data_IF_080434207768
#
_entry.id   IF_080434207768
#
_cell.length_a   1.000
_cell.length_b   1.000
_cell.length_c   1.000
_cell.angle_alpha   90.00
_cell.angle_beta   90.00
_cell.angle_gamma   90.00
#
_symmetry.space_group_name_H-M   'P 1'
#
loop_
_entity.id
_entity.type
_entity.pdbx_description
1 polymer ?
#
# COMPACT_ATOMS: atom_id res chain seq x y z
N UNK A 1 -4.93 -26.44 -0.41
CA UNK A 1 -3.64 -26.08 -0.32
C UNK A 1 -2.84 -25.61 -2.14
N UNK A 2 -2.65 -24.88 -2.24
CA UNK A 2 -2.19 -24.17 -3.58
C UNK A 2 -0.18 -24.52 -3.73
N UNK A 3 0.54 -24.71 -4.81
CA UNK A 3 1.64 -24.31 -4.92
C UNK A 3 1.65 -23.08 -6.18
N UNK A 4 2.53 -21.86 -5.56
CA UNK A 4 2.85 -20.57 -6.05
C UNK A 4 4.13 -20.81 -6.54
N UNK A 5 4.21 -20.59 -7.61
CA UNK A 5 6.05 -20.51 -8.54
C UNK A 5 5.93 -19.17 -9.14
N UNK A 6 6.81 -18.61 -9.50
CA UNK A 6 7.57 -17.07 -9.73
C UNK A 6 8.89 -17.08 -10.00
N UNK A 7 9.06 -16.24 -11.46
CA UNK A 7 10.78 -16.16 -11.61
C UNK A 7 11.00 -15.00 -10.97
N UNK A 8 12.05 -15.15 -11.17
CA UNK A 8 12.98 -13.89 -10.46
C UNK A 8 12.84 -12.50 -11.44
N UNK A 9 12.95 -11.92 -9.99
CA UNK A 9 13.15 -10.49 -10.73
C UNK A 9 13.84 -9.71 -11.91
N UNK A 10 13.55 -9.24 -12.89
CA UNK A 10 14.82 -8.48 -13.94
C UNK A 10 15.69 -7.58 -12.74
N UNK A 11 16.84 -7.74 -13.14
CA UNK A 11 17.91 -7.32 -12.18
C UNK A 11 18.11 -5.55 -12.72
N UNK A 12 17.83 -5.62 -14.35
CA UNK A 12 18.30 -4.39 -14.84
C UNK A 12 17.19 -3.53 -14.66
N UNK A 13 16.17 -3.90 -14.06
CA UNK A 13 14.91 -2.46 -13.10
C UNK A 13 15.58 -2.23 -11.78
N UNK A 14 16.52 -3.19 -11.02
CA UNK A 14 17.18 -2.79 -9.63
C UNK A 14 17.83 -1.70 -9.92
N UNK A 15 17.44 -0.58 -8.94
CA UNK A 15 18.68 0.49 -9.00
C UNK A 15 19.88 -0.37 -7.94
N UNK A 16 20.87 0.20 -8.93
CA UNK A 16 23.04 -0.57 -8.20
C UNK A 16 22.91 -0.68 -6.55
N UNK A 17 22.45 0.30 -5.97
CA UNK A 17 22.12 0.65 -4.92
C UNK A 17 21.11 -0.38 -3.40
N UNK A 18 19.80 -0.66 -4.31
CA UNK A 18 19.08 -1.72 -3.88
C UNK A 18 19.85 -3.47 -3.66
N UNK A 19 20.58 -3.83 -4.76
CA UNK A 19 20.88 -5.02 -5.42
C UNK A 19 21.38 -5.99 -4.38
N UNK A 20 22.47 -5.04 -3.00
CA UNK A 20 22.24 -5.71 -2.23
C UNK A 20 22.25 -5.33 -0.73
N UNK A 21 21.86 -5.92 0.23
CA UNK A 21 21.23 -5.38 1.51
C UNK A 21 19.82 -6.49 1.48
N UNK A 22 18.85 -5.57 2.29
CA UNK A 22 17.84 -6.02 2.67
C UNK A 22 16.57 -5.59 2.24
N UNK A 23 15.25 -6.39 1.56
CA UNK A 23 14.34 -6.45 0.77
C UNK A 23 13.43 -6.45 1.45
N UNK A 24 12.11 -6.48 0.25
CA UNK A 24 11.00 -7.30 0.99
C UNK A 24 10.49 -8.16 -0.41
N UNK A 25 9.60 -9.28 -0.12
CA UNK A 25 9.01 -10.38 -1.24
C UNK A 25 7.56 -10.16 -0.41
N UNK A 26 6.27 -9.66 -1.47
CA UNK A 26 5.27 -9.76 -0.91
C UNK A 26 3.99 -10.52 -1.39
N UNK A 27 3.25 -10.89 -0.71
CA UNK A 27 2.28 -12.05 -1.58
C UNK A 27 0.97 -11.43 -1.20
N UNK A 28 0.05 -10.54 -1.73
CA UNK A 28 -0.79 -9.31 -2.00
C UNK A 28 -1.82 -10.63 -2.22
N UNK A 29 -2.87 -10.90 -1.85
CA UNK A 29 -4.11 -11.25 -2.13
C UNK A 29 -5.17 -10.67 -1.99
N UNK A 30 -6.22 -10.02 -3.38
CA UNK A 30 -6.91 -9.21 -3.91
C UNK A 30 -8.51 -10.65 -3.93
N UNK A 31 -9.66 -9.50 -3.34
CA UNK A 31 -10.76 -10.09 -3.65
C UNK A 31 -11.59 -9.36 -4.57
N UNK A 32 -12.39 -9.25 -6.13
CA UNK A 32 -13.08 -7.99 -6.54
C UNK A 32 -11.83 -6.80 -5.98
N UNK A 33 -11.08 -6.43 -6.66
CA UNK A 33 -10.55 -5.41 -6.73
C UNK A 33 -9.44 -5.30 -5.22
N UNK A 34 -10.27 -5.23 -4.30
CA UNK A 34 -9.88 -5.48 -2.82
C UNK A 34 -9.03 -5.79 -2.33
N UNK A 35 -7.77 -5.39 -1.81
CA UNK A 35 -6.81 -6.26 -1.13
C UNK A 35 -7.38 -6.47 0.48
N UNK A 36 -7.31 -7.89 0.83
CA UNK A 36 -7.64 -8.25 2.12
C UNK A 36 -6.94 -8.73 2.98
N UNK A 37 -5.30 -9.34 2.48
CA UNK A 37 -4.49 -9.95 3.08
C UNK A 37 -2.95 -9.21 2.20
N UNK A 38 -2.03 -9.11 3.25
CA UNK A 38 -0.79 -9.19 2.58
C UNK A 38 0.43 -10.16 3.44
N UNK A 39 1.07 -10.86 3.02
CA UNK A 39 2.12 -11.70 3.23
C UNK A 39 3.90 -10.89 2.92
N UNK A 40 4.28 -10.72 4.06
CA UNK A 40 5.50 -9.81 3.22
C UNK A 40 6.97 -11.28 4.49
N UNK A 41 7.80 -11.02 3.64
CA UNK A 41 9.29 -11.61 3.77
C UNK A 41 9.93 -10.69 4.23
N UNK A 42 10.76 -10.80 4.95
CA UNK A 42 12.45 -9.77 4.43
C UNK A 42 13.32 -11.11 3.77
N UNK A 43 13.96 -10.03 2.77
CA UNK A 43 14.80 -10.76 1.71
C UNK A 43 16.43 -10.35 2.41
N UNK A 44 17.14 -10.70 2.73
CA UNK A 44 18.58 -10.63 2.63
C UNK A 44 19.31 -10.61 1.33
N UNK A 45 19.59 -10.01 0.36
CA UNK A 45 20.44 -10.04 -0.68
C UNK A 45 22.15 -9.69 -0.73
N UNK A 46 22.91 -10.64 -0.45
CA UNK A 46 24.48 -10.82 -0.51
C UNK A 46 25.37 -11.76 -1.15
N UNK A 47 26.60 -11.40 -1.48
CA UNK A 47 27.86 -11.56 -2.31
C UNK A 47 28.34 -13.57 -1.08
N UNK A 48 27.63 -13.88 -1.56
CA UNK A 48 28.76 -15.82 -1.16
C UNK A 48 29.93 -15.55 -1.01
N UNK A 49 30.60 -14.65 -2.06
CA UNK A 49 32.20 -14.73 -1.68
C UNK A 49 32.71 -13.44 -0.67
N UNK A 50 33.41 -14.01 0.29
CA UNK A 50 34.04 -13.08 1.60
C UNK A 50 34.23 -12.14 0.63
N UNK A 51 35.22 -11.89 -0.12
CA UNK A 51 36.18 -10.95 -0.86
C UNK A 51 35.14 -9.98 -1.30
N UNK A 52 34.41 -10.06 -1.73
CA UNK A 52 33.29 -9.13 -2.70
C UNK A 52 32.29 -8.88 -1.63
N UNK A 53 32.20 -8.98 -0.25
CA UNK A 53 31.49 -8.72 0.66
C UNK A 53 32.45 -7.90 1.00
N UNK A 54 33.32 -7.71 1.33
CA UNK A 54 34.66 -6.73 1.97
C UNK A 54 34.68 -5.72 0.84
N UNK A 55 35.21 -6.23 -0.08
CA UNK A 55 35.24 -5.19 -1.30
C UNK A 55 34.19 -5.18 -2.34
N UNK A 56 32.87 -4.33 -1.55
CA UNK A 56 31.98 -4.54 -3.27
C UNK A 56 32.36 -3.96 -4.32
N UNK A 57 31.86 -4.60 -5.79
CA UNK A 57 32.48 -4.29 -6.75
C UNK A 57 31.54 -2.78 -6.94
N UNK A 58 31.99 -2.16 -8.20
CA UNK A 58 31.02 -0.52 -8.27
C UNK A 58 29.91 -0.97 -8.51
N UNK A 59 29.61 -1.77 -9.59
CA UNK A 59 28.53 -2.25 -10.22
C UNK A 59 28.44 -3.85 -9.75
N UNK A 60 26.89 -4.02 -8.80
CA UNK A 60 26.62 -5.20 -8.59
C UNK A 60 26.67 -6.19 -9.15
N UNK A 61 27.21 -7.61 -9.02
CA UNK A 61 27.03 -8.48 -9.83
C UNK A 61 26.17 -9.44 -9.63
N UNK A 62 24.58 -9.63 -10.10
CA UNK A 62 23.58 -10.27 -9.74
C UNK A 62 23.76 -11.29 -9.75
N UNK A 63 24.57 -11.89 -10.64
CA UNK A 63 24.96 -13.62 -10.65
C UNK A 63 25.59 -14.36 -9.45
N UNK A 64 25.95 -13.15 -8.98
CA UNK A 64 26.70 -13.89 -7.30
C UNK A 64 25.89 -13.21 -6.40
N UNK A 65 24.52 -13.01 -6.27
CA UNK A 65 24.02 -12.65 -5.25
C UNK A 65 23.19 -13.93 -4.69
N UNK A 66 23.33 -14.19 -3.54
CA UNK A 66 22.32 -14.74 -2.56
C UNK A 66 21.16 -14.73 -1.90
N UNK A 67 20.15 -14.72 -2.39
CA UNK A 67 18.95 -14.54 -1.36
C UNK A 67 18.79 -15.55 -0.06
N UNK A 68 18.91 -14.49 1.10
CA UNK A 68 18.17 -15.20 2.18
C UNK A 68 16.85 -15.11 2.39
N UNK A 69 15.57 -15.38 2.32
CA UNK A 69 14.43 -15.14 2.62
C UNK A 69 14.59 -15.30 3.98
N UNK A 70 13.71 -14.74 4.97
CA UNK A 70 13.34 -15.18 6.83
C UNK A 70 11.93 -15.50 6.52
N UNK A 71 12.14 -16.73 6.12
CA UNK A 71 10.88 -17.56 6.06
C UNK A 71 9.50 -17.41 7.55
N UNK A 72 10.88 -17.49 8.34
CA UNK A 72 9.83 -17.95 9.63
C UNK A 72 9.41 -17.08 10.86
N UNK A 73 9.41 -15.06 9.77
CA UNK A 73 9.75 -14.67 10.43
C UNK A 73 8.46 -13.62 9.47
N UNK A 74 6.97 -14.17 9.19
CA UNK A 74 6.51 -13.10 7.68
C UNK A 74 5.72 -12.49 8.97
N UNK A 75 5.59 -11.21 7.96
CA UNK A 75 5.20 -9.75 8.28
C UNK A 75 3.68 -9.89 7.80
N UNK A 76 2.18 -9.87 8.16
CA UNK A 76 0.88 -10.50 8.51
C UNK A 76 0.36 -8.94 8.42
N UNK A 77 -0.23 -8.78 7.23
CA UNK A 77 -0.90 -7.52 7.45
C UNK A 77 -2.71 -7.76 6.46
N UNK A 78 -3.92 -7.54 7.54
CA UNK A 78 -4.96 -7.59 6.82
C UNK A 78 -5.62 -6.51 7.39
N UNK A 79 -6.47 -6.75 6.12
CA UNK A 79 -7.66 -5.62 5.61
C UNK A 79 -9.17 -6.29 5.84
N UNK A 80 -9.86 -5.27 6.10
CA UNK A 80 -11.26 -5.81 5.73
C UNK A 80 -11.81 -5.03 4.47
N UNK A 81 -12.83 -5.98 4.03
CA UNK A 81 -12.92 -5.63 2.50
C UNK A 81 -14.47 -6.27 2.50
N UNK A 82 -15.15 -5.55 1.61
CA UNK A 82 -16.49 -6.51 0.84
C UNK A 82 -16.43 -7.11 0.32
N UNK A 83 -17.33 -8.31 0.55
CA UNK A 83 -17.24 -9.89 0.27
C UNK A 83 -18.44 -9.97 -0.58
N UNK A 84 -19.63 -9.20 -0.85
CA UNK A 84 -20.87 -9.55 -1.38
C UNK A 84 -20.59 -8.40 -2.85
N UNK A 85 -21.25 -9.05 -3.47
CA UNK A 85 -22.23 -7.61 -4.15
C UNK A 85 -22.70 -6.25 -3.83
N UNK A 86 -22.40 -5.61 -2.81
CA UNK A 86 -23.41 -4.21 -3.21
C UNK A 86 -24.21 -3.69 -3.99
N UNK A 87 -24.05 -4.09 -5.15
CA UNK A 87 -24.64 -3.55 -6.47
C UNK A 87 -26.11 -3.31 -6.52
N UNK A 88 -27.21 -3.60 -5.17
CA UNK A 88 -28.50 -3.21 -4.94
C UNK A 88 -28.77 -2.54 -3.86
N UNK A 89 -28.09 -1.88 -3.58
CA UNK A 89 -28.67 -0.62 -2.63
C UNK A 89 -28.26 0.82 -3.30
N UNK A 90 -28.46 1.32 -4.15
CA UNK A 90 -28.81 2.94 -4.53
C UNK A 90 -30.01 3.39 -5.12
N UNK A 91 -31.07 2.69 -4.47
CA UNK A 91 -32.56 2.95 -4.38
C UNK A 91 -32.95 2.89 -3.04
N UNK A 92 -33.88 4.07 -2.76
CA UNK A 92 -34.26 4.18 -1.48
C UNK A 92 -33.88 4.92 -0.40
N UNK A 93 -33.21 6.43 -0.53
CA UNK A 93 -32.72 7.33 0.64
C UNK A 93 -33.90 8.27 -0.25
N UNK A 94 -34.83 8.39 -0.51
CA UNK A 94 -35.54 10.17 -0.54
C UNK A 94 -36.95 9.19 0.05
N UNK A 95 -36.88 9.56 1.28
CA UNK A 95 -37.76 9.75 2.36
C UNK A 95 -37.93 10.72 2.88
N UNK A 96 -38.32 11.98 2.42
CA UNK A 96 -38.68 13.35 2.46
C UNK A 96 -39.47 13.54 4.09
N UNK A 97 -38.23 14.95 4.46
CA UNK A 97 -38.60 15.26 5.67
C UNK A 97 -38.90 16.76 5.63
N UNK A 98 -39.76 17.36 5.61
CA UNK A 98 -40.31 18.69 5.31
C UNK A 98 -40.37 19.54 6.51
N UNK A 99 -39.20 19.53 7.67
CA UNK A 99 -39.22 20.31 8.60
C UNK A 99 -37.83 20.71 9.18
N UNK A 100 -37.32 22.09 8.53
CA UNK A 100 -36.31 22.25 8.86
C UNK A 100 -35.92 23.56 8.06
N UNK A 101 -37.17 24.41 7.94
CA UNK A 101 -37.21 25.54 6.89
C UNK A 101 -37.48 26.55 8.22
N UNK A 102 -36.68 26.86 8.91
CA UNK A 102 -36.91 28.07 10.00
C UNK A 102 -35.80 28.07 10.77
N UNK A 103 -34.54 29.14 10.03
CA UNK A 103 -33.76 30.01 10.91
C UNK A 103 -32.88 30.37 10.30
N UNK A 104 -33.18 30.68 8.72
CA UNK A 104 -33.05 32.05 8.28
C UNK A 104 -33.52 33.58 8.56
N UNK A 105 -32.93 34.36 9.16
CA UNK A 105 -33.03 35.90 9.15
C UNK A 105 -33.20 36.26 10.74
N UNK A 106 -31.21 37.02 10.28
CA UNK A 106 -31.20 38.37 10.69
C UNK A 106 -30.36 39.14 11.42
N UNK A 107 -29.41 39.65 10.36
CA UNK A 107 -28.22 40.29 10.48
C UNK A 107 -28.10 40.70 12.18
N UNK A 108 -26.44 40.89 12.59
CA UNK A 108 -25.87 42.14 12.53
C UNK A 108 -24.96 42.09 13.77
N UNK A 109 -23.49 42.55 12.99
CA UNK A 109 -22.29 43.33 13.84
C UNK A 109 -21.45 42.75 15.09
N UNK A 110 -19.77 42.98 15.00
CA UNK A 110 -19.02 41.88 15.19
C UNK A 110 -18.33 42.66 16.77
N UNK A 111 -17.68 41.60 17.12
CA UNK A 111 -16.42 42.32 18.15
C UNK A 111 -15.32 41.13 18.54
N UNK A 112 -14.56 41.42 18.51
CA UNK A 112 -12.88 40.65 18.74
C UNK A 112 -13.10 39.32 19.69
N UNK A 113 -12.63 38.40 20.19
CA UNK A 113 -11.05 38.06 20.92
C UNK A 113 -11.08 36.20 20.71
N UNK A 114 -9.54 36.04 20.03
CA UNK A 114 -8.86 35.12 20.76
C UNK A 114 -9.39 33.52 20.99
N UNK A 115 -8.69 32.95 20.16
CA UNK A 115 -8.43 31.51 20.91
C UNK A 115 -8.86 29.85 20.25
N UNK A 116 -7.70 29.36 19.38
CA UNK A 116 -7.56 27.57 19.51
C UNK A 116 -8.96 27.36 18.40
N UNK A 117 -7.92 25.92 17.55
CA UNK A 117 -7.22 24.75 17.33
C UNK A 117 -7.69 23.88 16.02
N UNK A 118 -6.40 23.75 15.19
CA UNK A 118 -7.17 22.01 14.53
C UNK A 118 -8.19 22.22 13.36
N UNK A 119 -7.63 21.32 12.50
CA UNK A 119 -7.19 20.48 11.82
C UNK A 119 -7.50 20.24 10.22
N UNK A 120 -6.47 19.87 9.16
CA UNK A 120 -6.78 18.76 8.39
C UNK A 120 -8.33 19.03 7.41
N UNK A 121 -7.57 19.09 6.29
CA UNK A 121 -7.39 17.59 5.23
C UNK A 121 -7.38 18.67 3.57
N UNK A 122 -6.52 18.07 3.01
CA UNK A 122 -6.17 18.49 1.73
C UNK A 122 -5.33 16.96 0.62
N UNK A 123 -5.88 16.16 0.64
CA UNK A 123 -5.19 15.25 -0.12
C UNK A 123 -6.27 14.10 -0.83
N UNK A 124 -6.89 14.88 -2.08
CA UNK A 124 -7.14 14.21 -3.38
C UNK A 124 -6.12 14.32 -4.19
N UNK A 125 -4.94 13.16 -4.47
CA UNK A 125 -4.13 13.01 -5.29
C UNK A 125 -4.46 11.36 -6.04
N UNK A 126 -5.11 11.13 -7.11
CA UNK A 126 -5.45 9.90 -7.82
C UNK A 126 -4.57 8.92 -7.94
N UNK A 127 -4.24 7.33 -7.91
CA UNK A 127 -3.43 6.93 -8.85
C UNK A 127 -4.28 5.61 -8.73
N UNK A 128 -4.99 5.46 -10.02
CA UNK A 128 -5.85 3.77 -10.60
C UNK A 128 -4.38 3.84 -11.35
N UNK A 129 -3.80 2.57 -11.11
CA UNK A 129 -2.82 1.79 -11.60
C UNK A 129 -3.41 0.62 -11.64
N UNK A 130 -4.21 0.41 -13.20
CA UNK A 130 -4.74 -1.37 -14.00
C UNK A 130 -2.97 -1.69 -13.88
N UNK A 131 -3.46 -3.11 -12.89
CA UNK A 131 -2.11 -4.03 -13.36
C UNK A 131 -2.82 -5.15 -13.80
N UNK A 132 -2.88 -5.37 -15.52
CA UNK A 132 -3.02 -6.59 -16.27
C UNK A 132 -1.89 -7.43 -15.95
N UNK A 133 -2.18 -8.83 -15.72
CA UNK A 133 -1.49 -9.94 -15.64
C UNK A 133 -1.97 -10.80 -16.71
N UNK A 134 -1.04 -11.12 -17.91
CA UNK A 134 -1.79 -11.96 -18.15
C UNK A 134 -0.46 -13.47 -18.52
#
# INVERSE_FOLDING_TARGET
IFVFSADAPNPGLIPDADAVGVTVVLITCTYRGQEFIRVGYYVNNEYTETELRENPPVKPDFSKLQRNILASNPRVTRFHINWEDNTEKLEDAESSNPNLQSLLSTDALPSASKGWSTSENSLNVMLESHMDCM
#
